data_IF_653475252400
#
_entry.id   IF_653475252400
#
_cell.length_a   1.000
_cell.length_b   1.000
_cell.length_c   1.000
_cell.angle_alpha   90.00
_cell.angle_beta   90.00
_cell.angle_gamma   90.00
#
_symmetry.space_group_name_H-M   'P 1'
#
loop_
_entity.id
_entity.type
_entity.pdbx_description
1 polymer ?
#
# COMPACT_ATOMS: atom_id res chain seq x y z
N UNK A 1 39.16 -29.25 41.45
CA UNK A 1 38.70 -27.89 42.02
C UNK A 1 37.58 -26.82 40.71
N UNK A 2 35.95 -27.34 41.00
CA UNK A 2 35.38 -26.52 41.75
C UNK A 2 35.23 -24.86 42.02
N UNK A 3 34.94 -24.01 41.09
CA UNK A 3 34.20 -22.94 41.38
C UNK A 3 32.75 -22.04 41.12
N UNK A 4 31.98 -22.64 42.41
CA UNK A 4 30.96 -21.74 41.75
C UNK A 4 30.34 -20.27 42.61
N UNK A 5 29.86 -19.59 41.83
CA UNK A 5 29.93 -17.87 42.17
C UNK A 5 28.68 -17.78 41.23
N UNK A 6 27.42 -17.66 41.47
CA UNK A 6 26.36 -16.80 42.85
C UNK A 6 26.63 -15.73 41.82
N UNK A 7 25.57 -14.90 41.42
CA UNK A 7 25.20 -13.35 41.38
C UNK A 7 23.74 -13.45 41.19
N UNK A 8 23.27 -13.46 42.23
CA UNK A 8 21.43 -13.28 42.66
C UNK A 8 21.87 -11.37 42.99
N UNK A 9 20.45 -11.15 42.34
CA UNK A 9 19.80 -9.64 43.01
C UNK A 9 19.99 -8.63 41.98
N UNK A 10 18.56 -7.74 42.08
CA UNK A 10 18.48 -6.37 41.25
C UNK A 10 17.89 -6.26 40.32
N UNK A 11 16.58 -6.30 39.63
CA UNK A 11 15.37 -4.89 40.34
C UNK A 11 14.14 -5.13 40.01
N UNK A 12 13.42 -5.19 41.08
CA UNK A 12 11.99 -4.97 41.11
C UNK A 12 11.41 -3.31 41.10
N UNK A 13 11.34 -3.01 39.98
CA UNK A 13 9.68 -1.91 39.79
C UNK A 13 9.66 -1.27 38.46
N UNK A 14 8.76 -2.00 37.41
CA UNK A 14 8.22 -1.73 36.18
C UNK A 14 6.74 -1.83 35.85
N UNK A 15 5.82 -0.98 37.00
CA UNK A 15 4.76 -1.57 37.18
C UNK A 15 3.84 -0.14 37.30
N UNK A 16 3.51 0.04 36.11
CA UNK A 16 2.79 1.59 35.96
C UNK A 16 2.42 2.26 34.69
N UNK A 17 2.18 1.68 33.96
CA UNK A 17 1.50 2.78 32.65
C UNK A 17 1.27 1.77 31.25
N UNK A 18 0.76 0.69 31.85
CA UNK A 18 -0.17 0.04 30.64
C UNK A 18 -1.70 -0.05 30.21
N UNK A 19 -2.04 0.90 31.53
CA UNK A 19 -3.65 0.78 30.95
C UNK A 19 -4.50 1.54 30.89
N UNK A 20 -4.16 3.08 30.15
CA UNK A 20 -4.81 3.91 29.20
C UNK A 20 -5.15 3.67 27.44
N UNK A 21 -4.55 2.59 27.16
CA UNK A 21 -4.42 2.42 25.66
C UNK A 21 -6.12 1.46 25.34
N UNK A 22 -6.13 1.01 26.14
CA UNK A 22 -7.92 0.19 26.56
C UNK A 22 -9.16 0.83 26.08
N UNK A 23 -9.38 1.79 26.69
CA UNK A 23 -10.38 2.50 26.67
C UNK A 23 -10.88 3.23 25.72
N UNK A 24 -9.59 3.76 24.52
CA UNK A 24 -10.21 4.31 23.45
C UNK A 24 -10.29 3.75 22.23
N UNK A 25 -10.18 2.44 22.51
CA UNK A 25 -10.44 1.07 20.83
C UNK A 25 -11.84 0.80 21.17
N UNK A 26 -12.64 1.69 22.23
CA UNK A 26 -14.11 0.60 22.57
C UNK A 26 -15.22 1.59 21.82
N UNK A 27 -14.81 2.85 21.59
CA UNK A 27 -16.11 3.73 21.15
C UNK A 27 -15.87 3.21 19.42
N UNK A 28 -15.92 2.83 18.52
CA UNK A 28 -16.39 2.80 17.65
C UNK A 28 -17.30 1.43 17.10
N UNK A 29 -16.65 0.25 17.73
CA UNK A 29 -17.75 -0.52 17.73
C UNK A 29 -19.11 -0.32 18.60
N UNK A 30 -19.06 0.26 19.77
CA UNK A 30 -20.47 0.81 20.50
C UNK A 30 -21.18 1.49 19.53
N UNK A 31 -20.96 2.43 18.60
CA UNK A 31 -21.52 3.22 17.71
C UNK A 31 -21.99 2.53 16.37
N UNK A 32 -22.10 1.06 16.15
CA UNK A 32 -22.47 0.31 15.39
C UNK A 32 -24.03 -0.01 15.92
N UNK A 33 -24.69 -0.27 14.51
CA UNK A 33 -26.15 -0.74 15.27
C UNK A 33 -26.05 -2.26 15.65
N UNK A 34 -26.74 -3.04 16.52
CA UNK A 34 -27.30 -4.40 17.21
C UNK A 34 -26.36 -5.06 16.81
N UNK A 35 -27.48 -5.50 15.77
CA UNK A 35 -27.11 -6.63 14.54
C UNK A 35 -25.80 -6.15 13.66
N UNK A 36 -25.57 -5.67 13.27
CA UNK A 36 -24.24 -5.26 12.68
C UNK A 36 -22.98 -5.77 13.41
N UNK A 37 -23.20 -5.04 15.18
CA UNK A 37 -21.76 -5.53 16.02
C UNK A 37 -22.06 -6.68 16.26
N UNK A 38 -22.48 -7.45 16.76
CA UNK A 38 -22.90 -9.06 16.48
C UNK A 38 -22.50 -9.79 15.23
N UNK A 39 -22.98 -9.30 13.99
CA UNK A 39 -22.32 -9.65 12.80
C UNK A 39 -20.80 -9.59 12.71
N UNK A 40 -20.57 -8.22 13.20
CA UNK A 40 -18.99 -8.10 13.28
C UNK A 40 -18.18 -9.19 14.06
N UNK A 41 -18.47 -8.81 15.34
CA UNK A 41 -18.01 -9.65 16.50
C UNK A 41 -17.90 -11.16 15.71
N UNK A 42 -18.75 -11.54 15.46
CA UNK A 42 -18.46 -12.79 14.97
C UNK A 42 -17.93 -13.24 14.17
N UNK A 43 -17.44 -12.17 13.66
CA UNK A 43 -16.23 -12.35 12.24
C UNK A 43 -16.85 -13.30 11.20
N UNK A 44 -18.08 -13.77 11.05
CA UNK A 44 -19.07 -14.32 9.52
C UNK A 44 -19.26 -12.57 9.17
N UNK A 45 -18.47 -13.08 7.63
CA UNK A 45 -18.79 -11.98 6.64
C UNK A 45 -19.87 -12.12 5.96
N UNK A 46 -20.70 -13.63 5.85
CA UNK A 46 -22.52 -13.43 5.74
C UNK A 46 -22.79 -12.56 6.19
N UNK A 47 -22.44 -12.82 7.48
CA UNK A 47 -23.63 -12.14 8.43
C UNK A 47 -23.49 -10.46 8.61
N UNK A 48 -22.28 -10.24 8.44
CA UNK A 48 -22.13 -8.39 8.30
C UNK A 48 -22.68 -8.11 6.90
N UNK A 49 -22.68 -8.94 5.93
CA UNK A 49 -23.66 -8.36 4.28
C UNK A 49 -25.11 -8.18 4.95
N UNK A 50 -25.48 -9.62 5.07
CA UNK A 50 -26.71 -9.54 5.78
C UNK A 50 -27.37 -8.53 6.38
N UNK A 51 -26.94 -8.08 7.59
CA UNK A 51 -26.87 -6.89 8.70
C UNK A 51 -27.27 -5.50 7.81
N UNK A 52 -26.21 -5.97 6.90
CA UNK A 52 -26.32 -4.11 5.96
C UNK A 52 -27.64 -4.18 5.41
N UNK A 53 -27.19 -5.18 4.27
CA UNK A 53 -28.57 -5.38 3.73
C UNK A 53 -30.10 -5.22 4.46
N UNK A 54 -30.18 -5.90 5.25
CA UNK A 54 -31.45 -5.89 5.67
C UNK A 54 -31.36 -4.11 6.42
N UNK A 55 -30.53 -3.82 7.40
CA UNK A 55 -30.67 -2.79 7.79
C UNK A 55 -30.47 -1.49 6.69
N UNK A 56 -30.59 -1.00 5.51
CA UNK A 56 -29.91 -0.60 4.44
C UNK A 56 -31.36 -0.25 3.83
N UNK A 57 -32.17 -1.60 3.54
CA UNK A 57 -33.69 -1.84 3.64
C UNK A 57 -33.30 -1.56 2.25
N UNK A 58 -32.71 -1.60 1.39
CA UNK A 58 -31.93 -1.91 -0.04
C UNK A 58 -32.12 -0.13 -0.98
N UNK A 59 -31.70 0.58 0.29
CA UNK A 59 -30.66 2.05 0.39
C UNK A 59 -29.75 2.16 -0.27
N UNK A 60 -29.29 2.37 -1.61
CA UNK A 60 -27.73 2.30 -1.92
C UNK A 60 -26.90 3.09 -1.03
N UNK A 61 -27.19 4.33 -1.25
CA UNK A 61 -26.32 5.39 0.06
C UNK A 61 -26.23 4.71 1.63
N UNK A 62 -27.46 4.64 2.01
CA UNK A 62 -27.21 3.87 3.56
C UNK A 62 -26.64 2.86 3.06
N UNK A 63 -26.56 2.13 2.59
CA UNK A 63 -25.69 0.78 2.42
C UNK A 63 -24.17 0.59 2.65
N UNK A 64 -23.62 2.37 1.67
CA UNK A 64 -22.40 3.25 1.91
C UNK A 64 -21.69 3.27 3.03
N UNK A 65 -23.32 4.34 3.70
CA UNK A 65 -22.51 5.26 4.94
C UNK A 65 -22.51 3.51 6.21
N UNK A 66 -23.21 2.31 6.03
CA UNK A 66 -22.88 1.42 7.22
C UNK A 66 -21.89 0.25 6.76
N UNK A 67 -21.12 0.34 5.41
CA UNK A 67 -20.06 0.04 4.89
C UNK A 67 -18.83 0.29 5.53
N UNK A 68 -18.77 1.71 5.42
CA UNK A 68 -18.00 2.55 6.29
C UNK A 68 -17.66 2.79 7.59
N UNK A 69 -19.03 2.84 8.09
CA UNK A 69 -19.16 2.20 9.68
C UNK A 69 -18.27 0.52 10.21
N UNK A 70 -18.86 -0.29 9.05
CA UNK A 70 -18.18 -1.60 9.28
C UNK A 70 -16.52 -1.77 9.20
N UNK A 71 -16.21 -1.12 8.42
CA UNK A 71 -14.36 -1.24 7.97
C UNK A 71 -14.07 -0.04 9.04
N UNK A 72 -14.63 0.71 9.48
CA UNK A 72 -14.14 1.67 10.29
C UNK A 72 -13.70 1.02 11.74
N UNK A 73 -14.75 0.23 12.28
CA UNK A 73 -14.98 -0.68 13.52
C UNK A 73 -13.91 -2.20 13.06
N UNK A 74 -13.72 -2.57 11.89
CA UNK A 74 -13.04 -3.69 11.55
C UNK A 74 -11.48 -3.36 11.83
N UNK A 75 -11.01 -2.02 11.42
CA UNK A 75 -9.57 -1.50 11.76
C UNK A 75 -8.79 -1.45 13.27
N UNK A 76 -10.37 -0.95 13.95
CA UNK A 76 -9.97 -0.93 15.03
C UNK A 76 -9.82 -2.36 15.45
N UNK A 77 -10.55 -2.94 15.17
CA UNK A 77 -10.58 -4.67 15.51
C UNK A 77 -9.49 -5.47 15.10
N UNK A 78 -8.61 -4.90 14.90
CA UNK A 78 -7.55 -5.60 14.15
C UNK A 78 -6.42 -5.98 14.64
N UNK A 79 -6.26 -4.91 16.06
CA UNK A 79 -5.74 -5.28 17.06
C UNK A 79 -6.00 -6.43 18.38
N UNK A 80 -7.21 -7.20 18.10
CA UNK A 80 -7.69 -7.91 19.31
C UNK A 80 -8.07 -9.04 18.56
N UNK A 81 -8.56 -9.11 17.39
CA UNK A 81 -9.24 -10.26 16.66
C UNK A 81 -8.56 -9.97 14.56
N UNK A 82 -7.82 -9.86 13.98
CA UNK A 82 -7.13 -9.90 12.78
C UNK A 82 -8.25 -10.96 12.04
N UNK A 83 -8.55 -11.91 12.59
CA UNK A 83 -9.42 -12.34 11.13
C UNK A 83 -11.15 -12.28 11.15
N UNK A 84 -11.80 -11.75 12.44
CA UNK A 84 -12.92 -10.89 11.97
C UNK A 84 -12.73 -9.81 11.75
N UNK A 85 -11.71 -8.87 11.44
CA UNK A 85 -11.73 -7.52 11.11
C UNK A 85 -11.46 -7.72 9.47
N UNK A 86 -10.37 -8.85 9.02
CA UNK A 86 -10.81 -9.04 7.78
C UNK A 86 -12.13 -9.40 7.29
N UNK A 87 -12.78 -10.48 7.60
CA UNK A 87 -13.94 -10.63 7.66
C UNK A 87 -14.80 -9.66 6.87
N UNK A 88 -14.68 -8.58 8.07
CA UNK A 88 -15.75 -7.88 8.04
C UNK A 88 -15.39 -7.04 7.22
N UNK A 89 -13.96 -6.41 6.95
CA UNK A 89 -13.70 -5.33 5.48
C UNK A 89 -13.96 -5.79 4.13
N UNK A 90 -13.49 -6.96 4.16
CA UNK A 90 -14.48 -7.88 3.17
C UNK A 90 -15.96 -7.88 3.08
N UNK A 91 -16.56 -8.26 3.38
CA UNK A 91 -17.90 -7.80 3.43
C UNK A 91 -18.35 -6.34 3.69
N UNK A 92 -17.55 -5.32 3.75
CA UNK A 92 -17.83 -4.35 3.28
C UNK A 92 -17.16 -3.62 2.10
N UNK A 93 -16.24 -4.35 1.39
CA UNK A 93 -15.97 -4.19 0.23
C UNK A 93 -16.88 -4.70 -0.32
N UNK A 94 -17.40 -5.89 -0.37
CA UNK A 94 -18.29 -6.45 -1.62
C UNK A 94 -19.60 -5.78 -1.44
N UNK A 95 -19.92 -4.92 -0.28
CA UNK A 95 -20.77 -4.25 -0.52
C UNK A 95 -21.16 -2.78 -1.39
N UNK A 96 -19.64 -2.31 -1.02
CA UNK A 96 -19.24 -1.22 -2.26
C UNK A 96 -19.11 -1.34 -3.34
N UNK A 97 -18.72 -3.27 -3.72
CA UNK A 97 -18.94 -3.20 -5.40
C UNK A 97 -19.70 -3.40 -5.79
N UNK A 98 -21.15 -3.45 -5.33
CA UNK A 98 -22.10 -3.48 -6.19
C UNK A 98 -22.23 -1.66 -6.90
N UNK A 99 -22.31 -1.80 -8.28
CA UNK A 99 -22.65 -0.30 -8.88
C UNK A 99 -23.50 0.45 -8.91
N UNK A 100 -24.83 0.48 -8.12
CA UNK A 100 -25.62 1.09 -7.44
C UNK A 100 -25.06 1.81 -6.34
N UNK A 101 -24.22 1.53 -5.72
CA UNK A 101 -23.95 1.65 -4.19
C UNK A 101 -22.94 2.54 -4.59
N UNK A 102 -21.68 2.43 -5.83
CA UNK A 102 -20.59 3.39 -6.15
C UNK A 102 -21.14 4.70 -6.38
N UNK A 103 -22.03 4.68 -7.67
CA UNK A 103 -23.01 5.73 -8.33
C UNK A 103 -23.49 6.53 -6.98
N UNK A 104 -24.36 6.08 -6.14
CA UNK A 104 -25.07 6.49 -4.92
C UNK A 104 -24.07 7.22 -3.95
N UNK A 105 -22.97 6.38 -3.41
CA UNK A 105 -22.45 7.22 -2.52
C UNK A 105 -20.74 6.49 -2.90
N UNK A 106 -20.14 7.52 -3.68
CA UNK A 106 -18.65 7.26 -4.11
C UNK A 106 -17.38 7.79 -3.15
N UNK A 107 -17.92 9.10 -2.35
CA UNK A 107 -17.40 9.28 -1.06
C UNK A 107 -17.05 8.19 -0.43
N UNK A 108 -18.49 7.57 0.27
CA UNK A 108 -18.07 6.28 0.86
C UNK A 108 -17.41 5.52 0.80
N UNK A 109 -17.73 4.90 -0.68
CA UNK A 109 -16.89 3.75 -1.26
C UNK A 109 -15.01 4.21 -1.42
N UNK A 110 -15.05 5.16 -1.70
CA UNK A 110 -13.29 5.70 -1.77
C UNK A 110 -13.34 5.55 -0.25
N UNK A 111 -13.56 6.09 1.13
CA UNK A 111 -13.25 5.87 2.28
C UNK A 111 -13.09 3.88 3.03
N UNK A 112 -14.41 3.74 2.29
CA UNK A 112 -14.12 1.89 2.41
C UNK A 112 -12.68 1.69 1.67
N UNK A 113 -12.57 1.44 0.82
CA UNK A 113 -11.21 1.27 -0.37
C UNK A 113 -10.30 1.78 0.81
N UNK A 114 -9.69 3.22 1.07
CA UNK A 114 -9.12 3.83 1.56
C UNK A 114 -8.90 2.61 2.98
N UNK A 115 -9.58 2.77 3.66
CA UNK A 115 -9.56 1.93 5.29
C UNK A 115 -9.37 0.54 5.35
N UNK A 116 -9.82 -0.18 4.40
CA UNK A 116 -9.22 -1.54 3.54
C UNK A 116 -7.92 -1.79 3.07
N UNK A 117 -7.54 -0.83 2.67
CA UNK A 117 -6.12 -0.54 2.61
C UNK A 117 -5.03 -0.52 3.06
N UNK A 118 -5.29 0.36 4.75
CA UNK A 118 -4.80 0.13 5.91
C UNK A 118 -5.02 -1.63 6.34
N UNK A 119 -6.24 -2.14 6.54
CA UNK A 119 -6.89 -3.07 7.02
C UNK A 119 -5.37 -4.32 6.29
N UNK A 120 -5.55 -4.51 5.08
CA UNK A 120 -4.46 -5.82 4.82
C UNK A 120 -3.14 -5.62 4.86
N UNK A 121 -2.96 -3.63 4.25
CA UNK A 121 -1.18 -3.58 4.73
C UNK A 121 -0.89 -3.74 6.47
N UNK A 122 -1.93 -3.86 7.56
CA UNK A 122 -1.50 -4.01 8.10
C UNK A 122 -0.51 -5.36 8.68
N UNK A 123 0.24 -5.16 9.55
CA UNK A 123 1.23 -6.26 10.15
C UNK A 123 0.30 -7.89 10.56
N UNK A 124 -0.57 -7.48 11.16
CA UNK A 124 -1.65 -8.16 11.91
C UNK A 124 -2.30 -9.04 10.97
N UNK A 125 -2.77 -8.42 10.59
CA UNK A 125 -3.49 -8.82 8.86
C UNK A 125 -2.61 -10.44 8.01
N UNK A 126 -1.47 -8.98 7.24
CA UNK A 126 -0.20 -10.17 7.00
C UNK A 126 0.05 -11.72 7.43
N UNK A 127 -0.19 -11.21 8.78
CA UNK A 127 0.85 -12.30 9.70
C UNK A 127 -0.21 -13.49 10.42
N UNK A 128 -1.41 -13.07 10.77
CA UNK A 128 -2.58 -13.98 11.06
C UNK A 128 -3.35 -14.60 10.11
N UNK A 129 -3.85 -13.99 8.71
CA UNK A 129 -4.20 -14.63 7.29
C UNK A 129 -3.69 -13.62 6.35
N UNK A 130 -2.43 -14.55 5.93
CA UNK A 130 -1.83 -13.76 4.43
C UNK A 130 -2.68 -14.03 3.80
N UNK A 131 -3.24 -15.16 3.08
CA UNK A 131 -4.35 -15.40 1.87
C UNK A 131 -5.24 -14.07 2.06
N UNK A 132 -6.05 -14.19 3.04
CA UNK A 132 -7.62 -13.08 3.51
C UNK A 132 -7.03 -11.97 2.88
N UNK A 133 -5.74 -11.89 3.52
CA UNK A 133 -4.92 -10.29 3.40
C UNK A 133 -4.96 -10.27 1.71
N UNK A 134 -4.08 -10.79 1.23
CA UNK A 134 -4.31 -11.03 -0.69
C UNK A 134 -5.92 -10.55 -1.25
N UNK A 135 -6.29 -11.74 -0.44
CA UNK A 135 -8.09 -11.62 -1.36
C UNK A 135 -8.65 -10.37 -1.29
N UNK A 136 -8.54 -9.85 0.08
CA UNK A 136 -9.10 -8.93 0.44
C UNK A 136 -8.71 -7.18 -0.42
N UNK A 137 -7.02 -7.42 -0.42
CA UNK A 137 -6.50 -6.62 -1.88
C UNK A 137 -6.80 -6.81 -2.98
N UNK A 138 -7.12 -8.04 -3.27
CA UNK A 138 -7.55 -7.88 -4.92
C UNK A 138 -8.84 -7.23 -4.85
N UNK A 139 -9.87 -7.78 -4.13
CA UNK A 139 -11.33 -7.79 -4.25
C UNK A 139 -11.42 -6.07 -4.02
N UNK A 140 -10.48 -5.12 -3.05
CA UNK A 140 -10.45 -3.63 -2.96
C UNK A 140 -9.70 -2.76 -4.09
N UNK A 141 -8.80 -3.85 -4.87
CA UNK A 141 -8.60 -3.16 -6.17
C UNK A 141 -8.75 -3.44 -6.68
N UNK A 142 -10.12 -4.30 -7.34
CA UNK A 142 -11.15 -4.90 -8.24
C UNK A 142 -12.44 -3.72 -8.05
N UNK A 143 -12.81 -3.34 -7.31
CA UNK A 143 -13.86 -1.85 -6.84
C UNK A 143 -12.73 -0.66 -7.12
N UNK A 144 -11.71 -0.69 -6.57
CA UNK A 144 -11.00 0.93 -7.20
C UNK A 144 -10.96 0.79 -8.82
N UNK A 145 -10.92 -0.05 -9.45
CA UNK A 145 -10.56 0.09 -10.59
C UNK A 145 -12.16 0.64 -11.33
N UNK A 146 -13.23 -0.39 -10.41
CA UNK A 146 -14.52 0.03 -11.01
C UNK A 146 -14.71 1.37 -10.80
N UNK A 147 -14.33 2.19 -10.18
CA UNK A 147 -14.61 3.63 -9.63
C UNK A 147 -14.17 4.31 -10.39
N UNK A 148 -13.23 4.44 -11.90
CA UNK A 148 -12.43 4.43 -12.73
C UNK A 148 -12.04 6.12 -12.10
N UNK A 149 -11.61 6.24 -10.81
CA UNK A 149 -10.64 7.45 -10.36
C UNK A 149 -9.45 6.88 -9.94
N UNK A 150 -8.89 7.79 -10.58
CA UNK A 150 -7.08 7.30 -11.09
C UNK A 150 -6.16 7.24 -9.67
N UNK A 151 -6.75 8.38 -8.67
CA UNK A 151 -6.00 8.49 -7.48
C UNK A 151 -6.32 7.09 -6.34
N UNK A 152 -7.62 7.10 -6.85
CA UNK A 152 -8.18 5.86 -5.72
C UNK A 152 -7.72 4.66 -6.09
N UNK A 153 -7.77 4.56 -7.89
CA UNK A 153 -6.41 2.92 -8.38
C UNK A 153 -5.32 3.11 -7.52
N UNK A 154 -4.52 4.36 -8.02
CA UNK A 154 -3.12 4.53 -7.55
C UNK A 154 -2.83 4.14 -5.89
N UNK A 155 -3.43 4.48 -5.30
CA UNK A 155 -3.20 4.50 -3.90
C UNK A 155 -3.44 2.96 -3.41
N UNK A 156 -4.46 2.66 -3.48
CA UNK A 156 -5.47 1.17 -3.11
C UNK A 156 -4.13 0.27 -4.10
N UNK A 157 -3.45 0.22 -5.58
CA UNK A 157 -2.64 -0.51 -6.30
C UNK A 157 -0.99 -0.29 -5.09
N UNK A 158 -0.70 1.05 -4.63
CA UNK A 158 0.75 0.81 -3.57
C UNK A 158 -0.14 0.21 -2.18
N UNK A 159 -0.78 0.13 -1.89
CA UNK A 159 -1.15 -0.15 -0.29
C UNK A 159 -1.28 -2.05 -1.25
N UNK A 160 -1.88 -2.54 -2.33
CA UNK A 160 -1.28 -3.96 -2.25
C UNK A 160 -0.44 -4.32 -2.75
N UNK A 161 0.45 -3.64 -3.59
CA UNK A 161 1.66 -3.90 -3.80
C UNK A 161 2.96 -3.95 -2.41
N UNK A 162 2.45 -3.28 -1.24
CA UNK A 162 3.30 -3.21 -0.11
C UNK A 162 3.18 -4.38 0.32
N UNK A 163 1.60 -5.19 0.33
CA UNK A 163 1.18 -6.23 0.94
C UNK A 163 1.58 -7.20 0.14
N UNK A 164 1.79 -7.53 -1.64
CA UNK A 164 2.27 -8.36 -1.86
C UNK A 164 3.83 -8.50 -1.32
N UNK A 165 4.66 -7.54 -1.38
CA UNK A 165 5.85 -7.24 -1.06
C UNK A 165 6.56 -8.14 0.64
N UNK A 166 5.27 -7.97 1.48
CA UNK A 166 5.28 -8.81 2.83
C UNK A 166 4.93 -10.48 2.36
N UNK A 167 4.19 -10.77 1.71
CA UNK A 167 3.70 -11.85 1.42
C UNK A 167 4.68 -12.82 0.54
N UNK A 168 5.57 -11.89 0.13
CA UNK A 168 6.31 -12.63 -0.75
C UNK A 168 7.47 -13.60 0.64
N UNK A 169 7.64 -13.63 1.33
CA UNK A 169 8.33 -14.16 2.38
C UNK A 169 7.71 -15.80 2.50
N UNK A 170 6.00 -15.50 2.62
CA UNK A 170 5.10 -16.60 3.48
C UNK A 170 4.33 -17.30 2.22
N UNK A 171 4.22 -16.59 0.85
CA UNK A 171 3.05 -16.58 -0.21
C UNK A 171 3.49 -16.29 -1.32
N UNK A 172 4.69 -16.54 -1.93
CA UNK A 172 4.99 -16.18 -3.19
C UNK A 172 4.23 -16.23 -4.36
N UNK A 173 3.66 -17.06 -4.33
CA UNK A 173 2.80 -16.92 -5.79
C UNK A 173 1.34 -15.69 -5.43
N UNK A 174 0.96 -15.92 -4.35
CA UNK A 174 0.07 -14.70 -3.70
C UNK A 174 0.60 -13.72 -4.27
N UNK A 175 1.69 -13.27 -3.86
CA UNK A 175 2.49 -11.58 -3.94
C UNK A 175 2.93 -11.66 -5.08
N UNK A 176 3.13 -12.70 -6.48
CA UNK A 176 3.64 -12.32 -7.76
C UNK A 176 1.84 -11.51 -8.01
N UNK A 177 0.86 -12.58 -7.91
CA UNK A 177 -0.66 -12.51 -8.30
C UNK A 177 -1.08 -11.16 -8.06
N UNK A 178 -0.58 -10.47 -7.02
CA UNK A 178 -1.43 -9.21 -6.54
C UNK A 178 -0.10 -7.95 -6.94
N UNK A 179 0.65 -8.43 -6.79
CA UNK A 179 1.84 -7.60 -7.56
C UNK A 179 1.06 -6.97 -9.48
N UNK A 180 1.03 -8.22 -10.00
CA UNK A 180 0.55 -8.50 -11.42
C UNK A 180 -0.49 -7.55 -11.29
N UNK A 181 -1.59 -8.17 -10.75
CA UNK A 181 -2.59 -7.03 -10.79
C UNK A 181 -2.91 -5.72 -10.24
N UNK A 182 -2.02 -4.91 -9.60
CA UNK A 182 -0.84 -3.97 -9.00
C UNK A 182 -0.56 -2.96 -10.36
N UNK A 183 0.35 -3.70 -10.89
CA UNK A 183 0.95 -3.55 -11.87
C UNK A 183 -0.24 -2.95 -13.38
N UNK A 184 -1.04 -3.91 -13.53
CA UNK A 184 -2.28 -3.90 -14.77
C UNK A 184 -2.82 -2.52 -14.26
N UNK A 185 -3.77 -2.57 -12.91
CA UNK A 185 -3.81 -1.24 -12.44
C UNK A 185 -3.58 0.16 -13.10
N UNK A 186 -2.37 0.39 -12.65
CA UNK A 186 -1.86 1.52 -12.57
C UNK A 186 -1.19 1.82 -14.01
N UNK A 187 -1.09 0.91 -14.84
CA UNK A 187 -1.12 0.89 -15.94
C UNK A 187 -2.08 1.09 -17.33
N UNK A 188 -2.84 2.08 -17.06
CA UNK A 188 -4.09 2.35 -17.37
C UNK A 188 -3.55 3.81 -17.51
N UNK A 189 -3.94 4.44 -18.77
CA UNK A 189 -3.29 6.04 -19.63
C UNK A 189 -4.05 6.55 -18.76
N UNK A 190 -4.97 6.56 -18.39
CA UNK A 190 -5.82 7.55 -16.87
C UNK A 190 -5.01 7.99 -15.62
N UNK A 191 -4.85 6.52 -15.39
CA UNK A 191 -3.86 6.48 -13.95
C UNK A 191 -2.11 7.06 -13.75
N UNK A 192 -1.49 6.30 -14.90
CA UNK A 192 -0.63 6.76 -15.36
C UNK A 192 -0.12 8.43 -15.97
N UNK A 193 -1.33 9.34 -16.18
CA UNK A 193 -1.21 10.78 -16.48
C UNK A 193 -1.53 11.48 -14.89
N UNK A 194 -2.62 10.92 -14.42
CA UNK A 194 -2.81 11.75 -13.73
C UNK A 194 -2.36 11.31 -11.83
N UNK A 195 -1.63 9.96 -12.04
CA UNK A 195 -0.72 9.61 -10.53
C UNK A 195 0.36 9.41 -10.53
N UNK A 196 1.52 9.46 -11.37
CA UNK A 196 2.64 9.15 -12.39
C UNK A 196 3.80 8.89 -11.16
N UNK A 197 3.87 9.42 -9.93
CA UNK A 197 4.54 9.31 -8.69
C UNK A 197 4.07 7.43 -8.64
N UNK A 198 2.87 7.67 -8.22
CA UNK A 198 2.28 6.69 -7.38
C UNK A 198 2.38 5.08 -8.30
N UNK A 199 2.18 5.65 -9.94
CA UNK A 199 2.28 4.67 -11.13
C UNK A 199 4.16 3.88 -11.04
N UNK A 200 4.55 4.93 -10.36
CA UNK A 200 6.47 4.59 -10.70
C UNK A 200 6.34 3.96 -8.90
N UNK A 201 6.09 4.64 -7.97
CA UNK A 201 6.36 3.15 -6.86
C UNK A 201 5.87 2.09 -7.21
N UNK A 202 4.87 1.76 -7.19
CA UNK A 202 4.13 0.52 -7.84
C UNK A 202 4.90 -0.22 -8.51
N UNK A 203 4.92 0.17 -9.72
CA UNK A 203 6.33 -0.54 -10.65
C UNK A 203 7.96 -0.70 -10.29
N UNK A 204 8.18 -0.34 -9.16
CA UNK A 204 9.33 -0.01 -8.47
C UNK A 204 9.54 -1.24 -7.39
N UNK A 205 8.31 -1.54 -6.58
CA UNK A 205 7.89 -2.23 -5.74
C UNK A 205 7.90 -3.76 -6.27
N UNK A 206 7.37 -3.94 -7.56
CA UNK A 206 6.66 -4.93 -8.05
C UNK A 206 8.13 -5.54 -9.02
N UNK A 207 8.64 -4.42 -9.19
CA UNK A 207 10.39 -5.02 -10.07
C UNK A 207 11.20 -5.86 -9.01
N UNK A 208 10.73 -5.24 -7.92
CA UNK A 208 12.03 -5.75 -6.42
C UNK A 208 11.19 -7.15 -5.74
N UNK A 209 9.71 -7.84 -6.14
CA UNK A 209 9.40 -8.32 -5.75
C UNK A 209 9.80 -9.94 -6.61
N UNK A 210 9.41 -9.57 -7.73
CA UNK A 210 9.62 -10.67 -9.31
C UNK A 210 11.15 -10.63 -9.33
N UNK A 211 12.53 -10.11 -8.73
CA UNK A 211 13.90 -10.33 -8.70
C UNK A 211 14.09 -11.73 -7.15
N UNK A 212 13.05 -11.47 -6.44
CA UNK A 212 12.80 -12.57 -5.38
C UNK A 212 12.77 -14.09 -6.10
N UNK A 213 14.21 -15.21 -5.28
CA UNK A 213 13.88 -16.25 -5.99
C UNK A 213 12.77 -16.76 -5.28
N UNK A 214 12.37 -16.79 -4.39
CA UNK A 214 10.91 -17.77 -4.06
C UNK A 214 9.99 -17.58 -5.08
N UNK A 215 9.89 -15.68 -5.65
CA UNK A 215 8.85 -15.91 -6.25
C UNK A 215 9.19 -16.45 -7.65
N UNK A 216 9.84 -16.21 -8.06
CA UNK A 216 10.40 -16.71 -9.62
C UNK A 216 10.56 -17.91 -9.22
N UNK A 217 10.18 -19.25 -9.07
CA UNK A 217 10.57 -20.82 -8.22
C UNK A 217 8.77 -20.76 -8.27
N UNK A 218 8.05 -19.79 -8.09
CA UNK A 218 6.31 -20.10 -7.53
C UNK A 218 5.59 -19.76 -8.02
N UNK A 219 5.89 -19.03 -9.10
CA UNK A 219 5.08 -18.40 -10.52
C UNK A 219 5.89 -17.92 -11.77
N UNK A 220 6.77 -18.70 -12.03
CA UNK A 220 7.26 -18.08 -13.22
C UNK A 220 6.70 -16.97 -14.36
N UNK A 221 5.53 -18.11 -14.82
CA UNK A 221 4.53 -17.47 -15.87
C UNK A 221 4.45 -16.07 -15.46
N UNK A 222 3.84 -15.61 -14.38
CA UNK A 222 3.54 -14.37 -13.56
C UNK A 222 4.40 -13.40 -13.65
N UNK A 223 5.87 -14.08 -12.81
CA UNK A 223 6.95 -12.78 -13.44
C UNK A 223 7.21 -12.63 -14.50
N UNK A 224 7.09 -13.44 -15.37
CA UNK A 224 7.31 -12.80 -16.95
C UNK A 224 6.46 -11.83 -17.37
N UNK A 225 5.45 -12.12 -16.99
CA UNK A 225 4.28 -10.96 -17.29
C UNK A 225 4.40 -9.29 -16.56
N UNK A 226 4.59 -9.47 -15.31
CA UNK A 226 5.09 -8.41 -14.55
C UNK A 226 6.51 -7.55 -15.06
N UNK A 227 7.49 -8.50 -15.09
CA UNK A 227 8.63 -7.99 -15.91
C UNK A 227 8.37 -7.21 -17.36
N UNK A 228 7.57 -7.88 -18.40
CA UNK A 228 6.72 -7.04 -20.12
C UNK A 228 6.33 -5.81 -19.08
N UNK A 229 5.06 -5.93 -18.10
CA UNK A 229 4.64 -4.56 -17.76
C UNK A 229 4.43 -3.84 -17.15
N UNK A 230 5.67 -3.86 -16.41
CA UNK A 230 6.42 -2.81 -15.66
C UNK A 230 8.00 -1.92 -16.15
N UNK A 231 7.67 -2.70 -17.36
CA UNK A 231 9.21 -2.30 -18.51
C UNK A 231 7.97 -1.08 -19.19
N UNK A 232 7.11 -1.94 -19.75
CA UNK A 232 6.46 -0.67 -20.33
C UNK A 232 5.56 0.40 -19.46
N UNK A 233 5.01 0.13 -18.18
CA UNK A 233 4.66 0.96 -17.35
C UNK A 233 5.57 2.34 -17.12
N UNK A 234 7.16 1.59 -17.13
CA UNK A 234 8.06 2.81 -16.79
C UNK A 234 8.80 3.51 -17.45
N UNK A 235 8.48 2.90 -19.04
CA UNK A 235 9.23 3.17 -20.19
C UNK A 235 8.07 4.00 -20.71
N UNK A 236 6.81 5.24 -20.37
CA UNK A 236 5.80 5.75 -20.54
C UNK A 236 6.27 7.03 -19.99
N UNK A 237 6.30 8.27 -20.94
CA UNK A 237 7.46 9.52 -20.80
C UNK A 237 6.87 10.21 -19.81
N UNK A 238 5.10 10.18 -19.21
CA UNK A 238 4.83 10.83 -17.76
C UNK A 238 5.45 10.47 -17.20
N UNK A 239 5.35 8.79 -16.65
CA UNK A 239 5.73 8.18 -15.48
C UNK A 239 7.26 7.70 -15.37
N UNK A 240 7.59 8.26 -16.35
CA UNK A 240 9.37 8.20 -16.72
C UNK A 240 10.12 9.58 -15.74
N UNK A 241 9.33 10.53 -16.65
CA UNK A 241 9.58 11.77 -15.98
C UNK A 241 9.55 12.24 -14.48
N UNK A 242 8.72 11.41 -14.05
CA UNK A 242 8.30 11.81 -12.41
C UNK A 242 9.16 11.18 -11.55
N UNK A 243 10.36 9.59 -12.08
CA UNK A 243 11.01 9.01 -11.30
C UNK A 243 11.75 8.16 -12.67
N UNK A 244 13.15 9.11 -12.92
CA UNK A 244 14.03 9.03 -13.66
C UNK A 244 14.95 7.61 -13.37
N UNK A 245 15.27 7.81 -12.16
CA UNK A 245 16.09 6.55 -11.53
C UNK A 245 15.86 5.69 -11.29
N UNK A 246 14.22 5.80 -10.56
CA UNK A 246 13.67 4.72 -10.42
C UNK A 246 13.01 3.52 -11.36
N UNK A 247 12.81 4.31 -12.27
CA UNK A 247 12.59 3.43 -13.88
C UNK A 247 13.19 2.97 -14.46
N UNK A 248 14.88 3.70 -14.75
CA UNK A 248 15.81 2.85 -15.13
C UNK A 248 16.34 1.24 -14.14
N UNK A 249 16.04 1.38 -12.51
CA UNK A 249 16.10 0.46 -11.90
C UNK A 249 15.20 -0.63 -11.89
N UNK A 250 13.91 -0.22 -12.12
CA UNK A 250 12.49 -1.01 -12.38
C UNK A 250 13.00 -1.90 -14.18
N UNK A 251 13.67 -1.27 -14.89
CA UNK A 251 14.23 -1.80 -16.22
C UNK A 251 15.04 -2.78 -16.01
N UNK A 252 16.24 -2.30 -15.10
CA UNK A 252 17.04 -3.56 -14.78
C UNK A 252 16.78 -4.64 -14.13
N UNK A 253 16.10 -4.42 -12.81
CA UNK A 253 15.29 -5.47 -12.79
C UNK A 253 14.77 -6.19 -13.68
N UNK A 254 13.43 -5.64 -14.02
CA UNK A 254 12.54 -6.55 -15.30
C UNK A 254 13.25 -7.44 -15.79
N UNK A 255 14.94 -6.49 -16.77
CA UNK A 255 15.51 -7.75 -17.75
C UNK A 255 16.09 -9.12 -17.04
N UNK A 256 16.29 -8.27 -15.68
CA UNK A 256 17.26 -9.73 -14.98
C UNK A 256 16.15 -10.74 -14.79
N UNK A 257 14.84 -10.26 -14.41
CA UNK A 257 13.97 -11.42 -13.86
C UNK A 257 13.46 -12.29 -15.39
N UNK A 258 13.45 -11.58 -16.29
CA UNK A 258 12.97 -12.10 -17.73
C UNK A 258 14.06 -13.17 -18.53
N UNK A 259 15.39 -12.54 -17.91
CA UNK A 259 16.15 -13.05 -18.56
C UNK A 259 16.60 -14.56 -17.58
N UNK A 260 15.69 -14.53 -16.80
CA UNK A 260 16.29 -15.95 -15.57
C UNK A 260 15.88 -17.05 -16.42
N UNK A 261 16.51 -18.55 -16.12
CA UNK A 261 16.81 -19.39 -16.76
C UNK A 261 15.08 -20.16 -16.76
N UNK A 262 14.55 -19.93 -15.48
CA UNK A 262 13.42 -20.31 -14.86
C UNK A 262 12.39 -19.71 -15.15
N UNK A 263 12.58 -18.65 -15.79
CA UNK A 263 11.57 -17.55 -15.86
C UNK A 263 11.76 -17.84 -17.81
N UNK A 264 12.66 -17.92 -18.33
CA UNK A 264 12.80 -18.31 -19.36
C UNK A 264 11.72 -19.80 -20.35
N UNK A 265 12.29 -20.68 -18.83
CA UNK A 265 11.84 -21.98 -19.32
C UNK A 265 10.36 -22.03 -19.70
N UNK A 266 9.98 -20.76 -18.77
CA UNK A 266 8.23 -20.88 -19.01
C UNK A 266 7.73 -19.96 -19.15
N UNK A 267 8.22 -18.78 -19.78
CA UNK A 267 7.64 -17.72 -20.80
C UNK A 267 9.07 -17.37 -21.97
N UNK A 268 9.32 -18.30 -22.67
CA UNK A 268 9.93 -18.02 -24.15
C UNK A 268 10.30 -16.49 -24.54
N UNK A 269 9.50 -15.72 -24.25
CA UNK A 269 8.69 -14.39 -25.07
C UNK A 269 9.42 -13.29 -24.46
N UNK A 270 9.71 -13.66 -23.12
CA UNK A 270 8.98 -12.17 -22.34
C UNK A 270 10.74 -11.46 -22.27
N UNK A 271 11.57 -11.88 -22.41
CA UNK A 271 12.85 -11.74 -22.69
C UNK A 271 13.34 -10.94 -23.69
N UNK A 272 12.96 -11.20 -24.83
CA UNK A 272 12.23 -11.00 -26.10
C UNK A 272 12.17 -9.25 -25.93
N UNK A 273 10.50 -9.78 -25.41
CA UNK A 273 9.54 -8.55 -25.33
C UNK A 273 10.35 -7.04 -24.43
N UNK A 274 10.64 -7.45 -23.71
CA UNK A 274 11.88 -6.58 -22.54
C UNK A 274 12.72 -5.85 -23.16
N UNK A 275 13.72 -6.60 -23.76
CA UNK A 275 14.98 -6.01 -24.64
C UNK A 275 14.15 -5.60 -26.02
N UNK A 276 13.43 -5.68 -26.53
CA UNK A 276 12.92 -4.48 -27.38
C UNK A 276 12.02 -3.46 -27.15
N UNK A 277 11.86 -3.56 -25.80
CA UNK A 277 10.96 -1.88 -25.20
C UNK A 277 11.96 -1.20 -24.82
N UNK A 278 13.05 -1.97 -23.88
CA UNK A 278 14.01 -1.14 -23.88
C UNK A 278 15.10 -0.89 -25.27
N UNK A 279 14.82 -1.10 -25.65
CA UNK A 279 15.63 -0.51 -26.95
C UNK A 279 15.00 0.39 -27.56
N UNK A 280 13.59 0.29 -28.02
CA UNK A 280 12.48 1.53 -28.29
C UNK A 280 12.62 2.80 -27.24
N UNK A 281 12.96 2.34 -25.54
CA UNK A 281 13.10 3.37 -24.54
C UNK A 281 14.43 4.22 -24.64
N UNK A 282 15.84 3.40 -24.71
CA UNK A 282 17.22 3.98 -25.27
C UNK A 282 17.23 5.28 -26.25
N UNK A 283 15.89 4.89 -27.32
CA UNK A 283 15.78 5.91 -28.52
C UNK A 283 14.92 6.73 -28.42
N UNK A 284 14.41 6.80 -27.51
CA UNK A 284 12.86 7.56 -27.25
C UNK A 284 13.30 8.76 -26.94
N UNK A 285 13.34 10.44 -27.65
CA UNK A 285 13.68 11.68 -27.00
C UNK A 285 13.09 12.16 -25.81
N UNK A 286 12.38 12.05 -25.40
CA UNK A 286 11.37 12.65 -24.39
C UNK A 286 11.77 11.81 -23.44
N UNK A 287 12.17 10.55 -23.15
CA UNK A 287 12.96 9.95 -21.71
C UNK A 287 14.44 10.48 -21.70
N UNK A 288 15.05 10.46 -23.25
CA UNK A 288 16.74 10.77 -23.42
C UNK A 288 16.42 12.15 -22.90
N UNK A 289 15.38 13.17 -22.96
CA UNK A 289 15.62 14.63 -22.51
C UNK A 289 15.55 14.90 -20.88
N UNK A 290 14.36 13.98 -20.45
CA UNK A 290 14.59 13.82 -19.09
C UNK A 290 15.73 13.21 -18.39
N UNK A 291 16.30 11.99 -19.07
CA UNK A 291 17.32 11.70 -18.35
C UNK A 291 18.74 11.66 -19.05
N UNK A 292 19.55 12.63 -19.48
CA UNK A 292 20.66 12.60 -20.65
C UNK A 292 21.33 11.33 -20.59
N UNK A 293 21.45 10.58 -19.42
CA UNK A 293 22.26 9.35 -19.42
C UNK A 293 21.55 7.97 -19.73
N UNK A 294 19.86 7.83 -20.26
CA UNK A 294 19.06 6.91 -20.71
C UNK A 294 19.49 6.21 -21.54
N UNK A 295 20.16 6.63 -22.66
CA UNK A 295 20.77 5.54 -23.38
C UNK A 295 21.82 4.73 -22.83
N UNK A 296 22.80 5.39 -22.40
CA UNK A 296 23.58 4.74 -22.08
C UNK A 296 23.62 3.53 -20.83
N UNK A 297 22.62 4.08 -20.18
CA UNK A 297 22.28 3.32 -18.97
C UNK A 297 21.30 1.83 -19.21
N UNK A 298 20.37 2.00 -20.27
CA UNK A 298 19.90 0.84 -20.91
C UNK A 298 20.68 0.37 -21.39
N UNK A 299 22.07 0.58 -22.36
CA UNK A 299 22.68 0.00 -23.00
C UNK A 299 23.62 -0.75 -21.91
N UNK A 300 23.70 -0.32 -20.69
CA UNK A 300 24.42 -1.34 -19.93
C UNK A 300 23.42 -2.62 -19.37
N UNK A 301 22.27 -2.06 -19.17
CA UNK A 301 21.40 -3.24 -18.72
C UNK A 301 21.36 -4.28 -19.80
N UNK A 302 21.53 -3.62 -20.98
CA UNK A 302 21.16 -4.89 -21.95
C UNK A 302 22.53 -5.59 -22.39
N UNK A 303 23.57 -4.64 -21.65
CA UNK A 303 24.96 -5.58 -21.74
C UNK A 303 25.36 -6.52 -20.52
N UNK A 304 24.28 -6.94 -19.39
CA UNK A 304 24.30 -7.19 -18.75
C UNK A 304 25.62 -6.82 -17.62
N UNK A 305 25.93 -5.44 -17.77
CA UNK A 305 27.35 -4.73 -17.22
C UNK A 305 26.79 -3.83 -15.59
N UNK A 306 25.24 -4.18 -15.53
CA UNK A 306 24.83 -3.52 -14.37
C UNK A 306 24.45 -4.32 -13.42
N UNK A 307 25.13 -5.62 -13.00
CA UNK A 307 25.69 -6.58 -11.41
C UNK A 307 26.37 -5.96 -10.21
N UNK A 308 26.97 -4.28 -10.76
CA UNK A 308 27.96 -4.19 -9.32
C UNK A 308 28.07 -2.45 -9.55
N UNK A 309 26.85 -1.24 -10.08
CA UNK A 309 27.29 -0.27 -9.91
C UNK A 309 26.60 0.11 -8.34
N UNK A 310 27.20 0.37 -7.70
CA UNK A 310 26.70 1.17 -6.42
C UNK A 310 26.38 2.34 -6.59
N UNK A 311 24.61 1.73 -5.37
CA UNK A 311 23.66 2.52 -5.96
C UNK A 311 24.49 3.94 -5.22
N UNK A 312 24.18 4.81 -6.05
CA UNK A 312 24.28 6.44 -5.34
C UNK A 312 23.73 6.27 -4.24
N UNK A 313 24.41 6.87 -2.77
CA UNK A 313 23.60 6.80 -1.69
C UNK A 313 22.54 8.12 -2.05
N UNK A 314 22.02 8.30 -1.54
CA UNK A 314 20.43 8.73 -1.15
C UNK A 314 21.01 10.43 -0.28
N UNK A 315 21.17 11.45 -1.05
CA UNK A 315 21.24 12.28 -0.65
C UNK A 315 20.00 13.36 0.14
N UNK A 316 18.96 12.42 0.07
CA UNK A 316 17.93 13.21 0.23
C UNK A 316 17.61 13.63 1.49
N UNK A 317 18.26 12.98 3.03
CA UNK A 317 18.03 12.94 4.28
C UNK A 317 18.56 14.08 4.92
N UNK A 318 18.89 15.39 4.18
CA UNK A 318 19.34 16.10 4.81
C UNK A 318 18.39 17.66 5.60
N UNK A 319 17.23 17.52 4.87
CA UNK A 319 16.06 18.88 4.65
C UNK A 319 15.10 18.69 5.99
N UNK A 320 14.84 17.65 6.54
CA UNK A 320 14.06 17.56 7.61
C UNK A 320 14.59 18.04 9.49
N UNK A 321 15.63 18.30 9.13
CA UNK A 321 16.11 18.34 10.75
C UNK A 321 16.11 20.00 10.72
N UNK A 322 16.28 21.04 10.12
CA UNK A 322 16.32 22.22 10.17
C UNK A 322 15.01 23.01 10.74
N UNK A 323 13.78 22.16 10.57
CA UNK A 323 12.66 22.73 11.01
C UNK A 323 11.83 22.36 12.50
N UNK A 324 13.08 21.84 13.20
CA UNK A 324 12.85 21.53 14.22
C UNK A 324 13.57 22.04 15.79
N UNK A 325 14.17 22.96 15.07
CA UNK A 325 14.93 24.31 15.92
C UNK A 325 14.59 25.10 16.28
N UNK A 326 13.77 25.46 15.26
CA UNK A 326 13.09 27.18 15.39
C UNK A 326 11.58 27.26 16.13
N UNK A 327 10.88 25.77 16.98
CA UNK A 327 9.78 25.97 17.35
C UNK A 327 10.09 25.88 18.90
N UNK A 328 11.32 26.19 19.20
CA UNK A 328 11.36 26.25 20.95
C UNK A 328 12.03 27.43 21.54
N UNK A 329 12.02 28.38 20.56
CA UNK A 329 12.39 29.94 21.28
C UNK A 329 11.61 30.45 20.86
N UNK A 330 9.91 30.93 21.90
CA UNK A 330 9.26 31.71 21.81
C UNK A 330 8.16 31.52 23.51
N UNK A 331 8.60 31.47 24.24
CA UNK A 331 7.84 31.47 25.38
C UNK A 331 8.74 32.84 25.91
N UNK A 332 7.76 34.26 25.31
CA UNK A 332 8.11 35.19 25.78
C UNK A 332 7.04 35.46 26.99
N UNK A 333 7.18 36.13 28.54
CA UNK A 333 6.37 36.09 29.44
C UNK A 333 5.85 37.37 29.08
N UNK A 334 4.18 37.27 28.74
CA UNK A 334 3.56 38.63 28.61
C UNK A 334 3.01 39.26 29.85
N UNK A 335 3.55 39.70 30.40
CA UNK A 335 3.43 40.43 31.85
C UNK A 335 2.12 41.21 31.85
N UNK A 336 1.55 41.07 33.15
CA UNK A 336 0.16 41.25 32.88
C UNK A 336 -0.36 42.52 33.78
N UNK A 337 -0.74 43.56 32.67
CA UNK A 337 -0.76 45.17 33.47
C UNK A 337 -2.07 45.34 33.65
N UNK A 338 -2.43 45.59 34.99
CA UNK A 338 -3.36 46.01 35.94
C UNK A 338 -3.80 47.40 35.27
N UNK A 339 -5.41 47.10 35.91
CA UNK A 339 -6.23 48.50 35.65
C UNK A 339 -6.73 49.19 34.68
N UNK A 340 -7.78 49.44 34.31
CA UNK A 340 -8.51 50.97 33.93
C UNK A 340 -10.10 50.34 34.56
N UNK A 341 -10.79 51.18 34.98
CA UNK A 341 -11.90 51.34 35.37
C UNK A 341 -12.32 52.64 34.97
N UNK A 342 -13.20 52.61 33.64
CA UNK A 342 -13.66 53.50 32.77
C UNK A 342 -15.45 54.24 34.21
N UNK A 343 -15.25 55.31 34.84
CA UNK A 343 -15.88 56.02 35.53
C UNK A 343 -17.22 56.87 34.57
N UNK A 344 -18.37 56.49 34.49
CA UNK A 344 -19.41 57.39 34.07
C UNK A 344 -19.76 59.10 34.52
N UNK A 345 -19.72 59.87 33.73
CA UNK A 345 -20.20 60.83 33.60
C UNK A 345 -21.70 61.03 32.98
N UNK A 346 -22.96 61.54 33.68
CA UNK A 346 -24.65 61.86 33.26
C UNK A 346 -24.68 62.74 31.81
#
# INVERSE_FOLDING_TARGET
>A
MRIRTLILTLCLALTGAVSNYAQAQQSGIVSLPPALRAAVMSGNAQAVSQAINTLSGGNPQRAADLANLVVTAAEQMLSVNPQAAMAAAGAAVETVRNTTVQTSGPTQTQSVLTTAARIFVAPAATQVAPTQAAALATSALQVAVATNNPTVIANVAQSAVTTAERLAQTNPAAAAQLASQSVQAVGAQSVSNNAPGQTANVAATAARIIVQPAVQQAAPQTVAQIAVSVTQVVTNPVVYQAAPQAAVQVMANAYSAATNETIVAASPQAAGTVTQTLNQASNNPALNGSNTSNAAQINAILGNQNQQQPLPQDQGQTQNQQQQQQNQQGDVVVENPADFIPVSPT
#
